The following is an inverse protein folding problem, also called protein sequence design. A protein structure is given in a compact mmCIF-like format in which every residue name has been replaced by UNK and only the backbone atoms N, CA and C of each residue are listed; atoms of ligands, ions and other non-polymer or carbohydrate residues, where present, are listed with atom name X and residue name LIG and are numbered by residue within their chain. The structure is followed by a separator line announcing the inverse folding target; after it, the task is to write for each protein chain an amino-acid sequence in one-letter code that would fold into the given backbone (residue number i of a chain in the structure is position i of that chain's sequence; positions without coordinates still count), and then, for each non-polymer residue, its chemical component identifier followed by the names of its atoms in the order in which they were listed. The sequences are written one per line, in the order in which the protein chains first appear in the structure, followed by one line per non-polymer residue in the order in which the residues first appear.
data_IF_045808117845
#
_entry.id   IF_045808117845
#
_cell.length_a   1.000
_cell.length_b   1.000
_cell.length_c   1.000
_cell.angle_alpha   90.00
_cell.angle_beta   90.00
_cell.angle_gamma   90.00
#
_symmetry.space_group_name_H-M   'P 1'
#
loop_
_entity.id
_entity.type
_entity.pdbx_description
1 polymer ?
#
# COMPACT_ATOMS: atom_id res chain seq x y z
N UNK A 1 2.22 -26.12 -7.97
CA UNK A 1 3.21 -25.33 -7.16
C UNK A 1 3.67 -26.10 -6.29
N UNK A 2 5.29 -25.83 -6.21
CA UNK A 2 6.26 -26.61 -5.46
C UNK A 2 5.95 -25.53 -4.06
N UNK A 3 5.95 -26.48 -3.17
CA UNK A 3 5.67 -26.08 -1.72
C UNK A 3 6.77 -24.75 -1.30
N UNK A 4 7.98 -25.20 -1.86
CA UNK A 4 9.20 -24.04 -1.14
C UNK A 4 8.59 -23.04 -1.92
N UNK A 5 8.47 -22.92 -3.22
CA UNK A 5 8.08 -21.52 -4.08
C UNK A 5 6.86 -20.60 -3.41
N UNK A 6 5.77 -21.70 -3.05
CA UNK A 6 4.65 -21.28 -2.42
C UNK A 6 4.95 -20.49 -1.03
N UNK A 7 5.89 -20.64 -0.51
CA UNK A 7 5.96 -20.21 0.48
C UNK A 7 6.77 -19.13 0.61
N UNK A 8 7.28 -19.21 -0.12
CA UNK A 8 8.82 -17.68 -0.61
C UNK A 8 7.79 -16.79 -1.67
N UNK A 9 7.07 -16.93 -1.88
CA UNK A 9 5.75 -16.63 -2.74
C UNK A 9 5.14 -15.24 -1.45
N UNK A 10 4.32 -16.48 -0.64
CA UNK A 10 3.65 -15.92 0.73
C UNK A 10 4.70 -14.87 1.60
N UNK A 11 5.63 -15.36 1.60
CA UNK A 11 6.89 -14.17 2.58
C UNK A 11 7.24 -12.98 2.26
N UNK A 12 7.42 -13.31 0.91
CA UNK A 12 7.89 -11.61 -0.43
C UNK A 12 6.73 -11.08 -0.59
N UNK A 13 5.06 -11.57 -0.72
CA UNK A 13 3.84 -10.74 -0.68
C UNK A 13 3.57 -9.91 0.47
N UNK A 14 3.93 -11.08 1.26
CA UNK A 14 3.43 -10.12 3.27
C UNK A 14 4.73 -9.26 3.08
N UNK A 15 5.83 -9.20 3.31
CA UNK A 15 6.77 -8.30 3.12
C UNK A 15 6.30 -7.06 2.43
N UNK A 16 6.12 -7.05 1.21
CA UNK A 16 5.98 -6.44 -0.07
C UNK A 16 4.58 -5.27 0.86
N UNK A 17 3.19 -6.01 0.89
CA UNK A 17 2.20 -5.44 1.42
C UNK A 17 2.64 -4.35 3.03
N UNK A 18 3.55 -5.02 3.76
CA UNK A 18 3.62 -3.91 4.80
C UNK A 18 5.04 -2.96 4.68
N UNK A 19 5.69 -3.03 3.47
CA UNK A 19 6.47 -1.72 2.71
C UNK A 19 5.81 -1.24 2.08
N UNK A 20 4.84 -1.32 1.65
CA UNK A 20 3.67 -0.65 1.04
C UNK A 20 2.99 0.47 1.50
N UNK A 21 2.56 -0.49 2.53
CA UNK A 21 1.66 0.22 3.77
C UNK A 21 2.60 1.39 4.86
N UNK A 22 3.94 0.91 4.66
CA UNK A 22 4.45 1.78 5.55
C UNK A 22 5.03 3.04 4.69
N UNK A 23 5.52 3.01 3.82
CA UNK A 23 5.67 3.90 2.34
C UNK A 23 4.36 5.11 2.22
N UNK A 24 3.38 4.32 2.33
CA UNK A 24 2.24 5.42 1.97
C UNK A 24 2.18 6.19 3.64
N UNK A 25 2.38 5.74 4.94
CA UNK A 25 2.14 5.80 6.00
C UNK A 25 2.87 7.06 6.32
N UNK A 26 3.61 7.28 5.58
CA UNK A 26 5.41 8.27 5.87
C UNK A 26 5.43 9.32 5.16
N UNK A 27 5.53 10.70 5.28
CA UNK A 27 5.76 11.68 4.73
C UNK A 27 7.09 11.78 4.33
N UNK A 28 7.91 11.52 5.51
CA UNK A 28 9.53 11.31 4.94
C UNK A 28 10.26 10.35 3.67
N UNK A 29 9.30 9.18 3.97
CA UNK A 29 9.88 8.38 3.13
C UNK A 29 9.48 8.39 1.55
N UNK A 30 7.90 9.38 1.61
CA UNK A 30 7.25 9.79 0.34
C UNK A 30 8.50 10.60 -0.73
N UNK A 31 9.05 11.23 0.87
CA UNK A 31 9.76 12.72 0.00
C UNK A 31 11.22 12.17 -0.37
N UNK A 32 11.80 11.76 0.35
CA UNK A 32 12.87 10.75 0.41
C UNK A 32 12.78 9.69 -1.03
N UNK A 33 11.53 8.81 -1.43
CA UNK A 33 11.81 8.17 -2.49
C UNK A 33 11.81 9.01 -3.60
N UNK A 34 11.30 10.31 -3.69
CA UNK A 34 11.34 11.22 -5.06
C UNK A 34 12.47 11.64 -5.12
N UNK A 35 13.66 12.03 -3.99
CA UNK A 35 14.78 12.30 -4.37
C UNK A 35 15.82 11.56 -4.92
N UNK A 36 15.58 10.01 -4.05
CA UNK A 36 16.37 9.61 -4.45
C UNK A 36 16.15 8.47 -5.94
N UNK A 37 15.17 8.97 -6.73
CA UNK A 37 14.40 8.87 -8.40
C UNK A 37 13.80 9.66 -8.26
N UNK A 38 14.32 11.00 -9.14
CA UNK A 38 13.79 12.18 -9.88
C UNK A 38 12.83 11.97 -10.78
N UNK A 39 13.30 10.71 -11.68
CA UNK A 39 12.02 10.91 -12.74
C UNK A 39 10.77 9.69 -12.23
N UNK A 40 10.54 9.60 -11.29
CA UNK A 40 9.55 9.19 -10.87
C UNK A 40 8.72 9.92 -10.32
N UNK A 41 6.78 9.29 -10.68
CA UNK A 41 6.10 10.23 -10.28
C UNK A 41 5.50 9.26 -9.11
N UNK A 42 5.97 9.86 -8.12
CA UNK A 42 6.10 9.42 -6.50
C UNK A 42 4.47 9.31 -6.61
N UNK A 43 3.35 10.20 -6.45
CA UNK A 43 2.38 10.45 -6.16
C UNK A 43 1.04 9.90 -6.72
N UNK A 44 1.57 9.47 -8.32
CA UNK A 44 1.16 8.49 -8.74
C UNK A 44 1.25 6.42 -8.58
N UNK A 45 2.50 6.52 -8.41
CA UNK A 45 3.08 5.61 -8.16
C UNK A 45 2.52 4.56 -7.11
N UNK A 46 2.55 5.31 -5.66
CA UNK A 46 1.48 4.50 -4.63
C UNK A 46 0.61 4.09 -4.68
N UNK A 47 -0.32 4.46 -5.76
CA UNK A 47 -1.15 3.81 -6.04
C UNK A 47 -1.19 2.49 -7.03
N UNK A 48 -0.40 2.55 -7.92
CA UNK A 48 0.16 1.63 -8.65
C UNK A 48 0.45 0.70 -7.72
N UNK A 49 1.72 1.03 -6.92
CA UNK A 49 2.14 -0.10 -6.01
C UNK A 49 1.09 -0.79 -5.00
N UNK A 50 0.05 -1.06 -4.49
CA UNK A 50 -0.75 -0.97 -3.88
C UNK A 50 -1.96 -2.11 -5.01
N UNK A 51 -1.86 -1.72 -6.18
CA UNK A 51 -2.66 -2.62 -6.86
C UNK A 51 -2.11 -3.51 -7.16
N UNK A 52 -0.58 -3.56 -7.03
CA UNK A 52 0.32 -4.67 -7.72
C UNK A 52 0.88 -5.56 -6.41
N UNK A 53 0.61 -5.05 -5.08
CA UNK A 53 1.04 -6.04 -3.88
C UNK A 53 -0.67 -6.58 -3.13
N UNK A 54 -1.93 -5.84 -3.86
CA UNK A 54 -3.26 -6.22 -3.21
C UNK A 54 -3.89 -6.65 -4.43
N UNK A 55 -4.29 -5.73 -5.10
CA UNK A 55 -5.74 -5.97 -6.18
C UNK A 55 -5.14 -7.39 -7.30
N UNK A 56 -3.90 -7.34 -7.65
CA UNK A 56 -3.68 -8.16 -8.98
C UNK A 56 -3.79 -9.44 -8.05
N UNK A 57 -3.36 -9.74 -6.98
CA UNK A 57 -2.68 -11.13 -6.27
C UNK A 57 -3.61 -11.25 -5.36
N UNK A 58 -4.40 -10.55 -5.17
CA UNK A 58 -5.58 -11.11 -4.05
C UNK A 58 -6.35 -12.10 -4.09
N UNK A 59 -6.93 -12.30 -5.49
CA UNK A 59 -7.73 -13.70 -5.64
C UNK A 59 -6.15 -14.95 -5.99
N UNK A 60 -5.55 -15.05 -5.64
CA UNK A 60 -4.97 -15.96 -5.53
C UNK A 60 -4.75 -16.81 -4.21
N UNK A 61 -4.99 -17.93 -4.46
CA UNK A 61 -4.81 -18.93 -2.99
C UNK A 61 -3.72 -18.59 -2.03
N UNK A 62 -2.51 -18.76 -2.54
CA UNK A 62 -1.51 -18.64 -2.12
C UNK A 62 -1.43 -17.09 -1.56
N UNK A 63 -2.23 -15.91 -1.92
CA UNK A 63 -1.99 -14.89 -1.27
C UNK A 63 -3.51 -14.80 -0.13
N UNK A 64 -4.11 -15.14 -0.44
CA UNK A 64 -4.91 -15.43 0.80
C UNK A 64 -4.16 -16.23 1.99
N UNK A 65 -3.48 -17.32 1.86
CA UNK A 65 -2.84 -18.08 2.74
C UNK A 65 -1.44 -17.35 3.57
N UNK A 66 -1.02 -16.29 3.19
CA UNK A 66 -0.06 -15.69 3.40
C UNK A 66 -0.78 -14.64 4.57
N UNK A 67 -2.13 -14.38 4.50
CA UNK A 67 -2.45 -13.39 5.81
C UNK A 67 -3.68 -13.74 6.87
N UNK A 68 -4.18 -14.15 7.86
CA UNK A 68 -4.71 -14.45 8.51
C UNK A 68 -6.30 -13.65 7.98
N UNK A 69 -7.24 -14.27 8.40
CA UNK A 69 -8.36 -13.80 8.04
C UNK A 69 -8.84 -12.21 8.53
N UNK A 70 -8.20 -12.27 9.83
CA UNK A 70 -8.19 -10.83 10.67
C UNK A 70 -7.24 -9.70 9.77
N UNK A 71 -6.20 -10.33 9.40
CA UNK A 71 -4.99 -9.20 8.32
C UNK A 71 -5.57 -9.19 6.90
N UNK A 72 -6.48 -10.01 6.36
CA UNK A 72 -7.51 -9.66 5.15
C UNK A 72 -8.41 -8.94 4.95
N UNK A 73 -9.35 -8.86 6.46
CA UNK A 73 -9.82 -7.31 6.70
C UNK A 73 -9.50 -6.37 7.04
N UNK A 74 -8.42 -6.70 8.13
CA UNK A 74 -7.69 -5.25 7.61
C UNK A 74 -6.97 -4.38 6.73
N UNK A 75 -6.64 -5.42 5.61
CA UNK A 75 -5.89 -5.06 4.37
C UNK A 75 -7.16 -4.55 3.18
N UNK A 76 -8.80 -5.04 3.14
CA UNK A 76 -9.81 -4.49 2.74
C UNK A 76 -10.01 -3.52 3.15
N UNK A 77 -9.87 -3.16 4.61
CA UNK A 77 -10.25 -1.99 5.01
C UNK A 77 -9.78 -0.64 4.59
N UNK A 78 -8.47 -1.09 4.66
CA UNK A 78 -7.43 -0.31 3.91
C UNK A 78 -7.87 0.26 2.36
N UNK A 79 -7.79 -1.10 1.59
CA UNK A 79 -7.97 -0.92 0.31
C UNK A 79 -9.65 -0.37 0.09
N UNK A 80 -10.68 0.15 0.66
CA UNK A 80 -11.67 1.08 0.53
C UNK A 80 -11.38 2.19 0.90
N UNK A 81 -10.23 2.48 1.83
CA UNK A 81 -10.39 3.71 1.94
C UNK A 81 -9.22 4.62 0.94
N UNK A 82 -8.79 3.51 0.15
CA UNK A 82 -7.49 4.43 -0.81
C UNK A 82 -8.58 4.39 -1.92
N UNK A 83 -9.16 3.13 -2.54
CA UNK A 83 -10.63 3.84 -3.37
C UNK A 83 -11.17 4.82 -3.27
N UNK A 84 -11.11 5.54 -1.46
CA UNK A 84 -12.28 6.72 -1.83
C UNK A 84 -11.44 7.78 -2.17
N UNK A 85 -9.95 7.69 -1.83
CA UNK A 85 -9.32 8.85 -1.62
C UNK A 85 -8.60 8.74 -3.11
N UNK A 86 -8.87 7.86 -4.00
CA UNK A 86 -8.36 7.55 -5.22
C UNK A 86 -9.52 8.51 -6.37
N UNK A 87 -10.81 8.28 -5.85
CA UNK A 87 -11.97 8.98 -6.48
C UNK A 87 -12.00 10.65 -6.38
N UNK A 88 -11.15 10.92 -5.20
CA UNK A 88 -11.18 12.30 -5.12
C UNK A 88 -10.20 13.05 -5.27
N UNK A 89 -9.01 12.25 -5.91
CA UNK A 89 -7.70 12.62 -6.53
C UNK A 89 -8.10 12.78 -7.84
N UNK A 90 -7.10 13.82 -8.59
CA UNK A 90 -7.04 14.13 -9.84
C UNK A 90 -6.42 12.83 -10.45
N UNK A 91 -6.88 12.96 -11.80
CA UNK A 91 -6.19 11.71 -12.87
C UNK A 91 -4.98 11.59 -12.94
N UNK A 92 -4.31 13.30 -12.70
CA UNK A 92 -2.71 13.36 -12.51
C UNK A 92 -2.59 14.18 -11.33
N UNK A 93 -2.20 13.14 -9.82
CA UNK A 93 -2.39 13.82 -9.08
C UNK A 93 -1.16 14.90 -9.23
N UNK A 94 -1.32 16.17 -7.93
CA UNK A 94 0.17 16.79 -7.92
C UNK A 94 1.44 16.32 -7.48
N UNK A 95 2.45 16.92 -7.70
CA UNK A 95 3.60 16.36 -7.32
C UNK A 95 4.12 16.10 -6.09
N UNK A 96 4.92 15.33 -5.89
CA UNK A 96 4.89 14.52 -4.15
C UNK A 96 4.78 15.60 -3.22
N UNK A 97 5.37 16.36 -3.53
CA UNK A 97 5.84 18.01 -2.46
C UNK A 97 4.61 18.58 -2.37
N UNK A 98 3.62 19.06 -3.04
CA UNK A 98 2.24 18.93 -3.33
C UNK A 98 1.44 18.29 -2.34
N UNK A 99 1.49 16.81 -2.79
CA UNK A 99 0.41 15.61 -2.59
C UNK A 99 0.20 15.84 -1.43
N UNK A 100 1.68 15.47 -0.83
CA UNK A 100 2.15 15.56 1.01
C UNK A 100 1.33 16.72 1.49
N UNK A 101 0.87 17.58 1.22
CA UNK A 101 -0.22 18.48 2.01
C UNK A 101 -1.20 18.70 2.11
N UNK A 102 -2.03 18.07 0.79
CA UNK A 102 -3.62 17.82 0.60
C UNK A 102 -4.00 16.89 1.46
N UNK A 103 -5.44 17.25 1.99
CA UNK A 103 -6.54 16.88 2.58
C UNK A 103 -6.53 14.90 2.21
N UNK A 104 -6.33 14.90 0.97
CA UNK A 104 -6.44 13.99 0.26
C UNK A 104 -4.87 12.61 0.57
N UNK A 105 -4.05 13.46 0.59
CA UNK A 105 -2.92 12.29 0.90
C UNK A 105 -2.88 12.02 2.71
N UNK A 106 -3.40 12.81 3.61
CA UNK A 106 -3.40 13.24 4.99
C UNK A 106 -4.58 11.95 5.22
N UNK A 107 -5.58 11.67 4.51
CA UNK A 107 -6.54 10.15 4.56
C UNK A 107 -6.00 9.31 4.25
N UNK A 108 -5.08 9.44 3.29
CA UNK A 108 -4.48 7.89 3.09
C UNK A 108 -3.32 7.41 3.79
N UNK A 109 -2.88 8.31 4.16
CA UNK A 109 -1.46 7.67 5.12
C UNK A 109 -2.32 7.67 6.52
N UNK A 110 -3.01 8.48 6.76
CA UNK A 110 -3.98 8.11 8.49
C UNK A 110 -4.36 6.44 7.99
N UNK A 111 -5.02 5.80 7.07
CA UNK A 111 -5.66 4.86 6.75
C UNK A 111 -4.55 3.97 6.33
N UNK A 112 -3.68 4.04 6.24
CA UNK A 112 -2.12 3.78 6.44
C UNK A 112 -2.11 3.00 8.02
N UNK A 113 -1.38 3.87 8.50
CA UNK A 113 -0.58 3.69 9.68
C UNK A 113 -2.14 3.26 10.80
N UNK A 114 -3.18 3.34 10.78
CA UNK A 114 -4.44 2.69 11.52
C UNK A 114 -4.21 1.79 10.81
N UNK A 115 -3.90 0.78 9.76
CA UNK A 115 -3.90 -0.73 9.17
C UNK A 115 -2.90 -0.97 9.47
N UNK A 116 -1.38 -0.40 9.49
CA UNK A 116 -0.39 -1.02 10.34
C UNK A 116 -0.09 -0.90 11.84
N UNK A 117 -0.86 -0.25 12.17
CA UNK A 117 -1.42 -0.29 13.91
C UNK A 117 -2.40 -1.72 14.00
N UNK A 118 -2.84 -2.05 13.20
CA UNK A 118 -3.88 -3.24 13.33
C UNK A 118 -3.34 -4.52 13.17
N UNK A 119 -2.52 -4.48 12.13
CA UNK A 119 -1.67 -5.64 12.00
C UNK A 119 -0.76 -6.16 12.87
N UNK A 120 -0.19 -4.83 13.52
CA UNK A 120 1.14 -4.84 14.63
C UNK A 120 0.13 -5.73 16.18
N UNK A 121 -1.05 -5.92 16.16
CA UNK A 121 -1.55 -6.31 17.57
C UNK A 121 -2.27 -7.60 17.08
N UNK A 122 -2.24 -8.24 15.73
CA UNK A 122 -2.88 -9.24 15.85
C UNK A 122 -2.15 -10.84 15.89
#
# INVERSE_FOLDING_TARGET
MDNELREQLKTNFRKEVFEVLDLISSKEEQLDYQAKAPIAYVSAELFNQWDDCYQIPKEQEWYKEAFTDGELSILQEFDEALEAVSKDTPQNPPDIHEFVNTPEWERLSNAASIALSKLSKI
#
